data_IF_330770653078
#
_entry.id   IF_330770653078
#
_cell.length_a   1.000
_cell.length_b   1.000
_cell.length_c   1.000
_cell.angle_alpha   90.00
_cell.angle_beta   90.00
_cell.angle_gamma   90.00
#
_symmetry.space_group_name_H-M   'P 1'
#
loop_
_entity.id
_entity.type
_entity.pdbx_description
1 polymer ?
#
# COMPACT_ATOMS: atom_id res chain seq x y z
N UNK A 1 -21.20 -7.73 0.15
CA UNK A 1 -20.03 -8.60 -0.40
C UNK A 1 -18.92 -8.17 -1.43
N UNK A 2 -17.43 -8.28 -1.04
CA UNK A 2 -16.13 -7.82 -2.17
C UNK A 2 -16.01 -8.77 -2.66
N UNK A 3 -15.99 -8.10 -4.10
CA UNK A 3 -14.99 -8.93 -5.19
C UNK A 3 -13.69 -9.33 -4.88
N UNK A 4 -13.32 -10.37 -4.32
CA UNK A 4 -11.78 -10.56 -4.68
C UNK A 4 -11.44 -10.26 -6.07
N UNK A 5 -9.95 -9.55 -6.24
CA UNK A 5 -9.90 -9.20 -7.63
C UNK A 5 -8.07 -9.89 -7.46
N UNK A 6 -7.43 -9.90 -8.75
CA UNK A 6 -6.17 -10.78 -8.67
C UNK A 6 -5.00 -8.97 -9.47
N UNK A 7 -4.18 -9.14 -8.65
CA UNK A 7 -2.91 -8.21 -8.87
C UNK A 7 -2.03 -9.31 -10.02
N UNK A 8 -1.54 -8.50 -11.15
CA UNK A 8 -0.55 -9.43 -12.16
C UNK A 8 0.69 -8.48 -12.09
N UNK A 9 1.89 -9.09 -12.01
CA UNK A 9 3.30 -8.26 -12.55
C UNK A 9 3.57 -9.18 -13.51
N UNK A 10 3.80 -8.79 -14.72
CA UNK A 10 4.38 -9.01 -15.96
C UNK A 10 5.75 -8.33 -16.03
N UNK A 11 6.71 -8.94 -16.79
CA UNK A 11 8.45 -8.66 -17.46
C UNK A 11 7.95 -8.02 -18.91
N UNK A 12 9.10 -7.32 -19.26
CA UNK A 12 8.81 -6.20 -20.14
C UNK A 12 8.77 -7.01 -20.94
N UNK A 13 8.70 -8.39 -21.43
CA UNK A 13 7.95 -9.09 -23.00
C UNK A 13 6.54 -9.49 -22.79
N UNK A 14 5.84 -9.11 -21.14
CA UNK A 14 4.39 -9.87 -21.06
C UNK A 14 4.53 -10.93 -20.86
N UNK A 15 5.44 -12.08 -19.96
CA UNK A 15 5.43 -13.05 -19.82
C UNK A 15 4.72 -12.85 -17.87
N UNK A 16 3.87 -13.37 -17.83
CA UNK A 16 3.57 -13.20 -16.21
C UNK A 16 4.39 -13.86 -15.04
N UNK A 17 5.11 -12.77 -14.43
CA UNK A 17 5.83 -12.97 -13.08
C UNK A 17 5.59 -13.67 -12.28
N UNK A 18 4.19 -13.17 -11.44
CA UNK A 18 3.65 -13.77 -10.63
C UNK A 18 1.82 -12.68 -10.79
N UNK A 19 1.03 -13.79 -9.71
CA UNK A 19 0.03 -13.05 -9.44
C UNK A 19 -0.82 -13.08 -8.18
N UNK A 20 -1.64 -12.09 -7.51
CA UNK A 20 -1.64 -12.28 -6.24
C UNK A 20 -3.45 -12.17 -6.04
N UNK A 21 -4.17 -12.90 -5.64
CA UNK A 21 -5.36 -12.67 -4.81
C UNK A 21 -5.57 -11.61 -3.92
N UNK A 22 -6.12 -10.44 -3.90
CA UNK A 22 -6.63 -8.90 -3.13
C UNK A 22 -8.13 -9.63 -2.58
N UNK A 23 -8.60 -9.87 -0.95
CA UNK A 23 -9.71 -10.50 -0.87
C UNK A 23 -10.74 -9.23 -0.96
N UNK A 24 -10.49 -7.80 -1.20
CA UNK A 24 -11.14 -6.91 -0.86
C UNK A 24 -11.09 -5.93 -2.16
N UNK A 25 -11.09 -6.28 -2.89
CA UNK A 25 -11.30 -6.08 -4.57
C UNK A 25 -9.54 -5.30 -4.21
N UNK A 26 -9.20 -4.41 -5.65
CA UNK A 26 -8.20 -3.76 -5.85
C UNK A 26 -8.81 -1.92 -5.96
N UNK A 27 -8.45 -0.81 -5.47
CA UNK A 27 -9.48 0.75 -5.48
C UNK A 27 -8.05 1.29 -6.21
N UNK A 28 -6.72 0.68 -5.54
CA UNK A 28 -5.46 2.02 -6.13
C UNK A 28 -4.22 1.07 -6.20
N UNK A 29 -3.30 1.09 -7.00
CA UNK A 29 -2.29 0.18 -6.69
C UNK A 29 -0.67 1.31 -7.14
N UNK A 30 0.56 1.39 -6.37
CA UNK A 30 1.20 2.73 -6.67
C UNK A 30 2.55 1.59 -6.41
N UNK A 31 3.93 1.97 -6.64
CA UNK A 31 5.11 0.92 -6.80
C UNK A 31 6.06 2.24 -6.38
N UNK A 32 6.84 1.51 -5.27
CA UNK A 32 7.79 2.37 -4.74
C UNK A 32 8.99 1.40 -4.00
N UNK A 33 10.18 2.23 -4.06
CA UNK A 33 11.19 1.04 -3.20
C UNK A 33 11.19 1.77 -1.68
N UNK A 34 10.83 0.66 -1.04
CA UNK A 34 10.18 1.03 0.62
C UNK A 34 11.41 1.00 1.56
N UNK A 35 12.30 -0.23 0.99
CA UNK A 35 13.42 -0.58 2.17
C UNK A 35 14.55 -0.19 1.63
N UNK A 36 14.87 -0.02 0.48
CA UNK A 36 15.80 0.61 0.19
C UNK A 36 16.92 -0.59 -0.71
N UNK A 37 16.38 -1.30 -1.28
CA UNK A 37 16.70 -2.39 -1.77
C UNK A 37 17.62 -1.78 -3.06
N UNK A 38 16.61 -1.05 -3.38
CA UNK A 38 16.93 -0.59 -4.93
C UNK A 38 16.00 -1.16 -6.17
N UNK A 39 15.09 -2.14 -5.62
CA UNK A 39 13.64 -2.25 -6.71
C UNK A 39 12.47 -1.93 -6.00
N UNK A 40 11.49 -1.90 -6.96
CA UNK A 40 9.82 -1.80 -6.29
C UNK A 40 9.38 -2.55 -6.10
N UNK A 41 8.43 -2.24 -4.81
CA UNK A 41 7.92 -3.03 -4.20
C UNK A 41 6.05 -2.97 -4.71
N UNK A 42 5.30 -3.59 -4.70
CA UNK A 42 3.87 -3.10 -5.33
C UNK A 42 3.26 -2.78 -4.19
N UNK A 43 2.46 -1.90 -4.04
CA UNK A 43 1.80 -1.07 -2.81
C UNK A 43 0.33 -1.52 -3.32
N UNK A 44 -0.61 -1.57 -3.07
CA UNK A 44 -2.03 -2.46 -2.92
C UNK A 44 -3.23 -2.03 -1.91
N UNK A 45 -4.07 -0.51 -2.59
CA UNK A 45 -4.70 -0.09 -1.51
C UNK A 45 -6.34 -0.69 -2.03
N UNK A 46 -7.11 -1.48 -1.19
CA UNK A 46 -8.46 -2.05 -1.34
C UNK A 46 -9.49 -1.31 -0.66
N UNK A 47 -10.63 -1.75 -0.32
CA UNK A 47 -11.03 -1.51 0.66
C UNK A 47 -10.94 -2.02 2.49
N UNK A 48 -10.50 -1.03 2.92
CA UNK A 48 -10.17 -1.73 4.20
C UNK A 48 -9.04 -1.96 4.22
N UNK A 49 -8.23 -2.54 3.56
CA UNK A 49 -7.04 -3.23 3.24
C UNK A 49 -6.24 -2.38 2.36
N UNK A 50 -5.01 -2.85 3.00
CA UNK A 50 -3.61 -2.52 2.54
C UNK A 50 -2.35 -3.79 2.79
N UNK A 51 -1.65 -3.75 1.20
CA UNK A 51 -1.20 -4.78 1.44
C UNK A 51 0.32 -4.55 0.51
N UNK A 52 1.52 -4.69 0.69
CA UNK A 52 2.82 -4.97 0.01
C UNK A 52 3.61 -5.92 -0.11
N UNK A 53 4.08 -6.10 -1.39
CA UNK A 53 4.50 -7.31 -1.56
C UNK A 53 5.59 -7.03 -2.46
N UNK A 54 7.05 -7.68 -2.57
CA UNK A 54 7.73 -7.24 -3.41
C UNK A 54 7.91 -7.63 -4.31
N UNK A 55 8.93 -7.58 -5.59
CA UNK A 55 9.10 -7.25 -6.72
C UNK A 55 9.05 -8.97 -7.42
N UNK A 56 9.05 -9.98 -6.34
CA UNK A 56 9.21 -11.31 -6.05
C UNK A 56 7.79 -12.31 -6.36
N UNK A 57 6.74 -11.30 -5.58
CA UNK A 57 5.29 -11.74 -5.23
C UNK A 57 5.97 -12.29 -3.58
N UNK A 58 6.64 -11.45 -2.81
CA UNK A 58 6.48 -12.17 -1.43
C UNK A 58 5.22 -11.07 -0.51
N UNK A 59 4.70 -11.33 -0.21
CA UNK A 59 3.76 -10.07 0.85
C UNK A 59 4.68 -10.03 1.82
N UNK A 60 5.02 -8.67 1.64
CA UNK A 60 6.04 -8.12 2.66
C UNK A 60 5.05 -7.64 4.01
N UNK A 61 3.77 -6.50 3.53
CA UNK A 61 3.19 -6.44 4.87
C UNK A 61 1.74 -6.36 4.41
N UNK A 62 0.83 -6.37 5.77
CA UNK A 62 -0.71 -6.05 5.41
C UNK A 62 -1.48 -4.65 6.80
N UNK A 63 -1.58 -4.15 6.50
CA UNK A 63 -2.18 -3.01 6.96
C UNK A 63 -3.97 -2.81 7.38
N UNK A 64 -5.06 -2.49 8.14
CA UNK A 64 -6.41 -2.26 7.82
C UNK A 64 -6.49 -0.75 8.31
N UNK A 65 -6.98 -0.37 7.41
CA UNK A 65 -7.84 1.23 7.83
C UNK A 65 -9.30 1.16 8.23
N UNK A 66 -9.44 2.29 8.33
CA UNK A 66 -11.37 2.46 8.71
C UNK A 66 -11.87 2.69 7.16
N UNK A 67 -11.51 3.10 6.28
CA UNK A 67 -12.39 3.43 4.80
C UNK A 67 -11.67 2.83 3.87
N UNK A 68 -12.15 3.04 2.11
CA UNK A 68 -11.93 2.99 1.24
C UNK A 68 -10.27 3.30 1.04
N UNK A 69 -9.36 2.87 0.98
CA UNK A 69 -7.85 3.57 0.69
C UNK A 69 -8.29 3.95 -0.70
N UNK A 70 -8.15 4.96 -1.37
CA UNK A 70 -8.64 5.72 -2.37
C UNK A 70 -6.93 6.25 -2.79
N UNK A 71 -6.07 6.80 -2.16
CA UNK A 71 -4.66 7.41 -2.54
C UNK A 71 -3.50 6.37 -1.76
N UNK A 72 -2.61 6.18 -2.17
CA UNK A 72 -1.27 5.70 -1.78
C UNK A 72 -0.18 7.11 -1.91
N UNK A 73 0.72 7.20 -1.39
CA UNK A 73 2.06 8.31 -1.54
C UNK A 73 2.90 7.72 -0.82
N UNK A 74 4.43 7.62 -0.96
CA UNK A 74 5.40 6.92 -0.53
C UNK A 74 6.76 7.97 -0.80
N UNK A 75 6.99 8.83 0.20
CA UNK A 75 8.02 9.82 0.15
C UNK A 75 8.38 9.90 1.83
N UNK A 76 9.98 10.40 1.96
CA UNK A 76 10.19 11.14 3.72
C UNK A 76 9.83 12.11 3.77
N UNK A 77 8.27 12.16 4.12
CA UNK A 77 7.52 13.42 4.86
C UNK A 77 8.35 13.96 5.79
N UNK A 78 9.31 13.64 6.87
CA UNK A 78 9.81 14.41 8.05
C UNK A 78 11.68 14.15 7.73
N UNK A 79 12.06 14.12 6.82
CA UNK A 79 13.44 14.15 6.25
C UNK A 79 14.67 13.64 7.32
N UNK A 80 14.21 12.52 7.62
CA UNK A 80 15.02 11.89 8.33
C UNK A 80 16.03 10.53 7.43
N UNK A 81 15.35 10.93 5.58
CA UNK A 81 16.23 9.80 4.85
C UNK A 81 15.76 8.49 4.86
N UNK A 82 14.75 7.82 5.26
CA UNK A 82 13.40 7.06 5.18
C UNK A 82 11.62 7.33 4.47
N UNK A 83 11.80 6.83 3.61
CA UNK A 83 10.24 6.88 3.31
C UNK A 83 9.42 6.24 4.13
N UNK A 84 8.22 7.11 4.23
CA UNK A 84 7.02 6.75 4.97
C UNK A 84 6.60 6.61 3.90
N UNK A 85 4.92 5.64 4.45
CA UNK A 85 3.38 4.73 3.70
C UNK A 85 2.64 6.24 4.02
N UNK A 86 1.91 6.81 3.29
CA UNK A 86 0.63 7.96 3.47
C UNK A 86 -0.34 6.91 2.90
N UNK A 87 -1.56 7.18 3.47
CA UNK A 87 -2.54 6.29 3.10
C UNK A 87 -3.95 7.34 3.29
N UNK A 88 -4.31 7.69 2.15
CA UNK A 88 -5.74 8.20 2.08
C UNK A 88 -6.94 7.69 2.01
N UNK A 89 -6.98 7.36 3.19
CA UNK A 89 -9.19 6.49 3.48
C UNK A 89 -9.81 7.48 4.12
N UNK A 90 -10.80 7.36 4.84
CA UNK A 90 -11.68 7.72 5.54
C UNK A 90 -10.56 8.84 6.67
N UNK A 91 -9.70 8.48 6.94
CA UNK A 91 -8.64 9.28 7.73
C UNK A 91 -7.33 9.04 7.08
N UNK A 92 -6.73 10.03 7.44
CA UNK A 92 -5.52 9.55 7.09
C UNK A 92 -4.22 8.90 8.12
N UNK A 93 -3.64 7.94 7.12
CA UNK A 93 -2.71 6.74 7.89
C UNK A 93 -1.17 7.56 7.09
N UNK A 94 -0.27 7.43 8.48
CA UNK A 94 1.24 7.48 8.52
C UNK A 94 1.92 6.44 8.75
N UNK A 95 2.30 5.40 8.11
CA UNK A 95 3.27 4.08 8.24
C UNK A 95 5.07 4.35 7.84
N UNK A 96 5.47 3.92 8.73
CA UNK A 96 7.00 3.74 8.43
C UNK A 96 7.21 2.70 7.37
N UNK A 97 8.19 2.28 6.55
CA UNK A 97 8.70 1.15 5.38
C UNK A 97 8.51 -0.01 6.19
N UNK A 98 8.28 -0.27 7.31
CA UNK A 98 7.81 -1.34 8.30
C UNK A 98 6.60 -1.88 8.46
N UNK A 99 5.72 -0.77 8.42
CA UNK A 99 4.32 -0.55 8.51
C UNK A 99 3.88 -0.80 9.75
N UNK A 100 4.27 0.33 11.16
CA UNK A 100 4.40 0.58 11.88
C UNK A 100 3.39 2.62 11.87
N UNK A 101 2.27 2.18 12.50
CA UNK A 101 1.65 3.93 12.28
C UNK A 101 2.73 4.47 13.16
N UNK A 102 3.35 5.39 12.22
CA UNK A 102 3.63 6.94 12.85
C UNK A 102 2.71 7.82 13.42
N UNK A 103 1.61 8.32 12.55
CA UNK A 103 0.80 8.78 13.18
C UNK A 103 -0.39 8.39 12.29
N UNK A 104 -1.85 8.50 13.01
CA UNK A 104 -2.96 9.53 12.20
C UNK A 104 -3.87 9.92 12.46
N UNK A 105 -5.10 10.72 11.63
CA UNK A 105 -5.60 11.73 11.83
C UNK A 105 -7.10 11.32 11.16
N UNK A 106 -8.00 11.31 11.81
CA UNK A 106 -9.63 11.25 11.15
C UNK A 106 -9.84 12.68 10.79
N UNK A 107 -11.30 12.75 10.56
CA UNK A 107 -11.92 13.95 10.81
C UNK A 107 -12.44 14.07 12.16
N UNK A 108 -11.89 15.91 12.17
CA UNK A 108 -12.52 16.18 13.25
C UNK A 108 -13.87 16.15 13.37
N UNK A 109 -14.41 15.57 14.08
CA UNK A 109 -15.85 15.86 14.58
C UNK A 109 -15.84 17.02 15.32
N UNK A 110 -16.64 17.98 14.62
CA UNK A 110 -16.96 19.38 15.21
C UNK A 110 -18.11 18.68 15.97
N UNK A 111 -18.16 19.11 17.36
CA UNK A 111 -19.16 18.62 18.23
C UNK A 111 -20.40 20.02 18.10
#
# INVERSE_FOLDING_TARGET
YYTPSRVYLYDPHGNKMWEKLIPRGVATIELADIDGDGKMEVLVGSLHYFKVIDHQGNSLMDFETRGYINDILVEDIDGDGKKEILLGSNDLYVLDSEGNVKWEKGPELLL
#
